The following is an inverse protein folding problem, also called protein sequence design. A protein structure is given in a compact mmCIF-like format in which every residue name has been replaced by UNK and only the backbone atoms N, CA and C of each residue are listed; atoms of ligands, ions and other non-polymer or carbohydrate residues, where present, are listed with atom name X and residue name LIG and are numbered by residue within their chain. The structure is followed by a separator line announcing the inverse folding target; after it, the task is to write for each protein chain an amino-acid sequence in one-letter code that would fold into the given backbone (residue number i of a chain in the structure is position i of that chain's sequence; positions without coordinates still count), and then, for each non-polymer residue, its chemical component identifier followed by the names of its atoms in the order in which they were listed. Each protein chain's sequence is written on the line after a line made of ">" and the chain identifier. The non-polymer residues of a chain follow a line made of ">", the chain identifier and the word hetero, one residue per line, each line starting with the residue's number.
data_IF_731992490022
#
_entry.id   IF_731992490022
#
_cell.length_a   1.000
_cell.length_b   1.000
_cell.length_c   1.000
_cell.angle_alpha   90.00
_cell.angle_beta   90.00
_cell.angle_gamma   90.00
#
_symmetry.space_group_name_H-M   'P 1'
#
loop_
_entity.id
_entity.type
_entity.pdbx_description
1 polymer ?
#
# COMPACT_ATOMS: atom_id res chain seq x y z
N UNK A 1 -1.99 -13.30 -14.39
CA UNK A 1 -1.46 -12.51 -14.67
C UNK A 1 -1.02 -11.71 -13.35
N UNK A 2 -0.14 -11.63 -13.25
CA UNK A 2 0.77 -10.73 -11.76
C UNK A 2 0.17 -9.08 -11.94
N UNK A 3 -0.48 -8.71 -11.27
CA UNK A 3 -0.96 -7.31 -10.96
C UNK A 3 -0.08 -6.63 -10.07
N UNK A 4 0.06 -5.40 -10.53
CA UNK A 4 1.27 -4.39 -10.23
C UNK A 4 0.57 -3.49 -9.88
N UNK A 5 0.84 -2.08 -8.92
CA UNK A 5 0.88 -1.21 -8.48
C UNK A 5 1.50 -0.16 -8.43
N UNK A 6 1.31 1.32 -8.98
CA UNK A 6 1.99 2.11 -8.54
C UNK A 6 1.89 3.01 -7.42
N UNK A 7 2.84 3.24 -7.15
CA UNK A 7 2.46 3.93 -5.41
C UNK A 7 4.03 5.24 -5.38
N UNK A 8 3.38 6.45 -4.66
CA UNK A 8 4.98 7.03 -4.74
C UNK A 8 5.10 6.94 -3.21
N UNK A 9 6.79 6.78 -2.78
CA UNK A 9 7.46 6.77 -1.87
C UNK A 9 8.13 7.82 -1.20
N UNK A 10 8.57 7.31 -0.22
CA UNK A 10 9.76 8.51 0.15
C UNK A 10 10.88 8.91 -0.61
N UNK A 11 11.10 7.34 -1.37
CA UNK A 11 12.50 7.20 -2.19
C UNK A 11 11.66 7.74 -3.82
N UNK A 12 10.41 7.54 -4.00
CA UNK A 12 10.32 8.04 -5.58
C UNK A 12 9.04 7.06 -5.71
N UNK A 13 8.87 7.21 -7.24
CA UNK A 13 7.72 6.03 -7.71
C UNK A 13 8.00 4.91 -8.02
N UNK A 14 7.25 4.05 -6.95
CA UNK A 14 7.69 2.48 -6.87
C UNK A 14 6.67 1.55 -7.59
N UNK A 15 7.07 0.73 -7.90
CA UNK A 15 6.15 -0.76 -8.64
C UNK A 15 6.17 -1.75 -7.74
N UNK A 16 5.42 -1.95 -7.12
CA UNK A 16 4.78 -3.38 -6.13
C UNK A 16 4.14 -4.08 -6.84
N UNK A 17 4.59 -5.57 -6.66
CA UNK A 17 3.71 -6.51 -6.70
C UNK A 17 2.86 -6.48 -6.09
N UNK A 18 1.32 -7.00 -6.49
CA UNK A 18 0.46 -7.10 -5.58
C UNK A 18 0.36 -8.58 -5.19
N UNK A 19 0.74 -9.97 -5.69
CA UNK A 19 0.87 -11.17 -5.00
C UNK A 19 2.44 -11.32 -3.92
N UNK A 20 3.11 -10.43 -3.80
CA UNK A 20 4.22 -10.47 -2.85
C UNK A 20 3.63 -9.76 -1.75
N UNK A 21 2.06 -8.61 -2.09
CA UNK A 21 1.78 -7.49 -0.63
C UNK A 21 1.20 -8.97 0.52
N UNK A 22 1.30 -9.23 1.34
CA UNK A 22 0.85 -10.04 2.80
C UNK A 22 -0.29 -8.78 3.66
N UNK A 23 0.16 -7.86 3.72
CA UNK A 23 -0.86 -7.18 4.17
C UNK A 23 -0.04 -5.45 3.87
N UNK A 24 -1.53 -4.63 4.43
CA UNK A 24 -0.68 -3.08 4.54
C UNK A 24 -1.48 -2.60 5.98
N UNK A 25 -1.73 -1.72 6.20
CA UNK A 25 -1.94 -0.35 7.24
C UNK A 25 -2.22 0.69 6.82
N UNK A 26 -3.56 1.22 6.84
CA UNK A 26 -3.55 2.39 6.50
C UNK A 26 -3.36 3.70 8.13
N UNK A 27 -2.70 4.67 7.59
CA UNK A 27 -1.86 5.17 9.19
C UNK A 27 -2.59 6.95 8.80
N UNK A 28 -3.59 7.25 9.84
CA UNK A 28 -4.47 8.18 9.94
C UNK A 28 -3.83 9.32 10.46
N UNK A 29 -3.35 10.41 10.32
CA UNK A 29 -2.97 11.26 11.09
C UNK A 29 -3.73 12.49 11.77
N UNK A 30 -3.93 11.74 13.29
CA UNK A 30 -5.10 13.06 13.93
C UNK A 30 -4.37 14.13 14.21
N UNK A 31 -3.26 14.76 13.65
CA UNK A 31 -2.92 16.32 13.89
C UNK A 31 -1.98 16.50 12.92
N UNK A 32 -2.79 16.81 11.76
CA UNK A 32 -2.93 17.61 10.31
C UNK A 32 -1.67 17.42 9.48
N UNK A 33 -0.99 16.11 10.06
CA UNK A 33 -0.17 15.20 9.09
C UNK A 33 -0.46 14.88 7.78
N UNK A 34 0.29 13.99 6.93
CA UNK A 34 -0.45 13.48 5.63
C UNK A 34 -0.71 11.91 6.24
N UNK A 35 -1.89 11.34 5.82
CA UNK A 35 -2.00 10.24 5.59
C UNK A 35 -0.97 9.31 4.74
N UNK A 36 -0.76 8.30 5.24
CA UNK A 36 0.14 7.41 5.00
C UNK A 36 -0.56 6.00 4.75
N UNK A 37 -0.02 4.87 4.12
CA UNK A 37 -0.19 3.67 3.78
C UNK A 37 1.22 2.62 3.97
N UNK A 38 1.25 1.95 4.73
CA UNK A 38 2.22 0.51 5.11
C UNK A 38 1.79 -0.15 4.26
N UNK A 39 2.98 -0.65 3.38
CA UNK A 39 2.42 -2.28 2.57
C UNK A 39 3.67 -3.10 3.12
N UNK A 40 3.52 -4.42 3.67
CA UNK A 40 4.45 -5.35 3.77
C UNK A 40 3.87 -6.62 2.86
N UNK A 41 5.41 -6.66 2.50
CA UNK A 41 5.46 -7.75 1.63
C UNK A 41 5.95 -9.11 1.71
N UNK A 42 5.71 -10.34 1.08
CA UNK A 42 5.99 -11.62 2.12
C UNK A 42 7.78 -11.84 1.48
N UNK A 43 8.71 -10.93 1.53
CA UNK A 43 10.08 -11.27 1.54
C UNK A 43 10.22 -9.61 2.39
N UNK A 44 9.43 -9.30 3.57
CA UNK A 44 9.99 -8.54 4.74
C UNK A 44 10.34 -7.39 3.95
N UNK A 45 9.98 -6.80 2.80
CA UNK A 45 10.16 -5.37 2.17
C UNK A 45 8.95 -4.32 2.73
N UNK A 46 9.09 -3.17 3.32
CA UNK A 46 8.10 -2.34 3.75
C UNK A 46 8.26 -1.01 2.62
N UNK A 47 7.11 -0.61 2.74
CA UNK A 47 6.59 0.37 1.55
C UNK A 47 6.13 1.23 2.25
N UNK A 48 6.19 2.60 2.35
CA UNK A 48 5.51 3.96 2.93
C UNK A 48 4.74 4.57 1.91
N UNK A 49 3.61 4.77 1.74
CA UNK A 49 3.31 5.17 0.41
C UNK A 49 3.01 6.64 0.83
N UNK A 50 3.73 7.52 0.69
CA UNK A 50 3.40 8.84 0.79
C UNK A 50 2.45 10.13 -0.14
N UNK A 51 1.58 9.37 -0.97
CA UNK A 51 0.90 10.22 -1.86
C UNK A 51 0.03 8.75 -2.63
N UNK A 52 -1.93 9.69 -2.62
CA UNK A 52 -2.71 8.81 -3.18
C UNK A 52 -3.47 7.64 -1.94
N UNK A 53 -2.70 8.01 -0.64
CA UNK A 53 -2.70 6.35 0.16
C UNK A 53 -4.39 5.92 0.15
N UNK A 54 -5.18 6.45 0.17
CA UNK A 54 -6.72 6.08 0.09
C UNK A 54 -7.14 5.12 -0.97
N UNK A 55 -6.80 5.86 -2.25
CA UNK A 55 -6.60 4.95 -3.54
C UNK A 55 -6.15 3.84 -3.59
N UNK A 56 -4.64 3.41 -3.31
CA UNK A 56 -3.97 2.18 -3.22
C UNK A 56 -4.84 1.70 -1.97
N UNK A 57 -5.19 1.98 -1.38
CA UNK A 57 -6.11 1.28 0.02
C UNK A 57 -7.36 0.56 -1.21
N UNK A 58 -8.05 1.35 -1.86
CA UNK A 58 -9.07 0.75 -2.45
C UNK A 58 -8.75 -0.07 -3.25
N UNK A 59 -7.58 0.07 -4.47
CA UNK A 59 -7.30 -0.92 -5.05
C UNK A 59 -7.00 -2.21 -4.31
N UNK A 60 -6.14 -1.68 -2.79
CA UNK A 60 -6.20 -3.52 -2.35
C UNK A 60 -7.33 -3.86 -1.56
N UNK A 61 -8.17 -3.65 -1.07
CA UNK A 61 -9.03 -4.22 -0.31
C UNK A 61 -10.25 -4.28 -1.73
N UNK A 62 -10.06 -4.01 -3.09
CA UNK A 62 -10.72 -5.09 -3.91
C UNK A 62 -10.35 -5.74 -4.23
N UNK A 63 -8.92 -6.38 -4.30
CA UNK A 63 -8.17 -7.10 -4.28
C UNK A 63 -7.60 -8.01 -3.01
N UNK A 64 -7.65 -8.44 -2.27
CA UNK A 64 -7.93 -9.03 -1.05
C UNK A 64 -9.00 -9.63 -0.41
N UNK A 65 -10.06 -10.02 -1.54
CA UNK A 65 -11.13 -10.61 -0.70
C UNK A 65 -11.37 -10.85 0.82
N UNK A 66 -12.27 -10.24 1.23
CA UNK A 66 -12.55 -10.74 2.92
C UNK A 66 -12.90 -12.14 2.82
N UNK A 67 -12.40 -13.13 2.93
CA UNK A 67 -13.00 -14.55 3.06
C UNK A 67 -13.06 -14.24 4.58
N UNK A 68 -14.67 -14.61 5.15
CA UNK A 68 -14.91 -14.86 6.32
C UNK A 68 -14.91 -16.57 6.23
#
# INVERSE_FOLDING_TARGET
>A
MTKWINAMTEIGMTRIRMDAICAYQSIKSESGGSDSLLIYTADNTLFEIIENAEEVAGILDSNFEFRN
#
